data_IF_298139763833
#
_entry.id   IF_298139763833
#
_cell.length_a   1.000
_cell.length_b   1.000
_cell.length_c   1.000
_cell.angle_alpha   90.00
_cell.angle_beta   90.00
_cell.angle_gamma   90.00
#
_symmetry.space_group_name_H-M   'P 1'
#
loop_
_entity.id
_entity.type
_entity.pdbx_description
1 polymer ?
#
# COMPACT_ATOMS: atom_id res chain seq x y z
N UNK A 1 -19.52 -46.06 -38.73
CA UNK A 1 -18.70 -44.50 -39.30
C UNK A 1 -19.57 -42.84 -38.66
N UNK A 2 -20.62 -42.66 -39.36
CA UNK A 2 -21.03 -40.94 -38.83
C UNK A 2 -21.29 -41.01 -37.11
N UNK A 3 -21.86 -41.77 -36.31
CA UNK A 3 -21.58 -41.83 -35.07
C UNK A 3 -20.34 -41.63 -34.02
N UNK A 4 -19.54 -42.52 -34.58
CA UNK A 4 -18.21 -42.91 -33.85
C UNK A 4 -17.31 -41.54 -34.13
N UNK A 5 -17.62 -41.20 -35.70
CA UNK A 5 -16.86 -39.74 -35.95
C UNK A 5 -17.21 -38.55 -35.35
N UNK A 6 -18.61 -38.44 -34.67
CA UNK A 6 -18.85 -37.52 -33.50
C UNK A 6 -18.21 -37.76 -31.62
N UNK A 7 -17.67 -39.26 -31.45
CA UNK A 7 -17.64 -39.24 -30.18
C UNK A 7 -16.09 -38.15 -29.93
N UNK A 8 -16.37 -37.94 -28.34
CA UNK A 8 -15.92 -36.86 -27.83
C UNK A 8 -14.98 -38.37 -26.82
N UNK A 9 -13.60 -38.17 -26.38
CA UNK A 9 -13.08 -38.65 -25.63
C UNK A 9 -12.99 -37.85 -23.78
N UNK A 10 -12.72 -38.66 -22.83
CA UNK A 10 -12.87 -37.93 -21.74
C UNK A 10 -12.12 -36.90 -21.50
N UNK A 11 -10.68 -36.92 -22.09
CA UNK A 11 -9.77 -35.70 -22.06
C UNK A 11 -10.67 -34.48 -22.83
N UNK A 12 -11.69 -34.54 -23.71
CA UNK A 12 -12.20 -33.35 -24.70
C UNK A 12 -11.59 -33.46 -26.09
N UNK A 13 -11.02 -34.54 -26.21
CA UNK A 13 -10.25 -34.80 -27.51
C UNK A 13 -11.49 -35.25 -28.52
N UNK A 14 -11.34 -35.21 -29.69
CA UNK A 14 -12.43 -36.19 -31.00
C UNK A 14 -11.53 -36.68 -31.37
N UNK A 15 -12.21 -37.32 -32.56
CA UNK A 15 -11.16 -38.30 -32.98
C UNK A 15 -10.44 -37.76 -34.15
N UNK A 16 -10.51 -36.66 -34.56
CA UNK A 16 -9.82 -35.86 -35.47
C UNK A 16 -8.41 -35.08 -34.85
N UNK A 17 -8.49 -34.96 -33.47
CA UNK A 17 -7.56 -34.09 -32.99
C UNK A 17 -6.09 -35.28 -32.67
N UNK A 18 -6.14 -36.70 -33.23
CA UNK A 18 -5.22 -37.06 -33.27
C UNK A 18 -4.38 -37.53 -34.63
N UNK A 19 -3.55 -37.89 -34.27
CA UNK A 19 -2.37 -37.58 -35.68
C UNK A 19 -2.54 -38.87 -36.65
N UNK A 20 -2.72 -40.24 -36.37
CA UNK A 20 -2.84 -41.10 -36.82
C UNK A 20 -4.20 -41.90 -36.48
N UNK A 21 -5.35 -41.81 -37.23
CA UNK A 21 -6.04 -42.83 -37.49
C UNK A 21 -6.95 -44.39 -38.16
N UNK A 22 -6.83 -44.91 -37.43
CA UNK A 22 -6.50 -46.77 -38.25
C UNK A 22 -8.46 -46.78 -38.19
N UNK A 23 -9.12 -47.50 -39.18
CA UNK A 23 -10.39 -47.91 -39.18
C UNK A 23 -10.46 -48.95 -39.78
N UNK A 24 -10.73 -50.55 -39.23
CA UNK A 24 -10.97 -51.33 -39.56
C UNK A 24 -12.25 -52.19 -38.93
N UNK A 25 -12.26 -53.91 -39.94
CA UNK A 25 -13.57 -54.30 -39.80
C UNK A 25 -14.38 -54.40 -41.03
N UNK A 26 -15.64 -55.43 -40.92
CA UNK A 26 -16.58 -55.77 -41.64
C UNK A 26 -17.44 -54.10 -42.22
N UNK A 27 -17.51 -53.27 -42.78
CA UNK A 27 -18.49 -52.07 -43.24
C UNK A 27 -19.27 -52.46 -44.41
N UNK A 28 -19.32 -53.86 -44.58
CA UNK A 28 -20.64 -54.36 -45.11
C UNK A 28 -20.77 -53.45 -46.21
N UNK A 29 -19.84 -52.90 -46.72
CA UNK A 29 -20.00 -52.44 -48.94
C UNK A 29 -19.89 -53.92 -49.45
N UNK A 30 -20.59 -53.44 -50.54
CA UNK A 30 -20.77 -54.40 -51.35
C UNK A 30 -20.51 -54.22 -52.64
N UNK A 31 -20.45 -54.75 -53.51
CA UNK A 31 -20.54 -54.19 -55.21
C UNK A 31 -21.87 -54.14 -55.94
N UNK A 32 -22.23 -52.58 -56.45
CA UNK A 32 -23.04 -52.44 -57.22
C UNK A 32 -23.05 -52.85 -58.69
N UNK A 33 -22.89 -54.09 -58.80
CA UNK A 33 -22.95 -54.77 -59.92
C UNK A 33 -24.16 -54.86 -60.96
N UNK A 34 -25.71 -54.34 -60.48
CA UNK A 34 -26.75 -53.76 -61.35
C UNK A 34 -26.75 -52.84 -61.91
N UNK A 35 -25.95 -51.63 -61.43
CA UNK A 35 -26.68 -50.50 -62.19
C UNK A 35 -25.71 -50.36 -63.01
N UNK A 36 -25.14 -51.16 -63.47
CA UNK A 36 -24.31 -51.39 -64.42
C UNK A 36 -24.10 -52.52 -65.62
N UNK A 37 -25.23 -53.10 -65.46
CA UNK A 37 -25.81 -54.35 -66.25
C UNK A 37 -25.04 -55.46 -65.80
N UNK A 38 -24.30 -55.74 -64.94
CA UNK A 38 -23.59 -57.20 -64.88
C UNK A 38 -24.61 -57.83 -63.68
N UNK A 39 -24.54 -58.81 -64.30
CA UNK A 39 -25.40 -60.01 -63.44
C UNK A 39 -24.56 -60.90 -62.73
N UNK A 40 -25.06 -61.47 -61.29
CA UNK A 40 -24.11 -61.92 -60.15
C UNK A 40 -23.58 -63.71 -60.24
N UNK A 41 -23.69 -63.92 -62.15
CA UNK A 41 -22.93 -64.73 -62.83
C UNK A 41 -21.71 -63.93 -63.43
N UNK A 42 -21.34 -63.21 -63.53
CA UNK A 42 -20.57 -62.34 -64.63
C UNK A 42 -19.83 -61.39 -63.35
N UNK A 43 -20.32 -61.30 -62.28
CA UNK A 43 -19.34 -61.00 -61.08
C UNK A 43 -18.88 -62.04 -60.86
N UNK A 44 -19.48 -62.95 -60.56
CA UNK A 44 -18.39 -64.68 -59.78
C UNK A 44 -17.59 -64.65 -60.93
N UNK A 45 -18.23 -64.96 -62.24
CA UNK A 45 -16.73 -64.99 -63.31
C UNK A 45 -15.51 -64.07 -63.36
N UNK A 46 -15.76 -62.51 -63.00
CA UNK A 46 -14.92 -61.69 -63.08
C UNK A 46 -14.09 -62.09 -61.82
N UNK A 47 -14.54 -62.30 -60.80
CA UNK A 47 -14.10 -62.02 -59.26
C UNK A 47 -13.16 -63.75 -58.93
N UNK A 48 -13.51 -64.26 -59.61
CA UNK A 48 -12.37 -65.38 -59.99
C UNK A 48 -11.23 -65.80 -60.85
N UNK A 49 -11.45 -64.65 -61.72
CA UNK A 49 -10.56 -64.46 -62.66
C UNK A 49 -8.99 -63.44 -61.95
N UNK A 50 -7.97 -63.44 -63.06
CA UNK A 50 -6.76 -61.96 -63.00
C UNK A 50 -7.70 -60.89 -63.40
N UNK A 51 -8.82 -60.65 -63.53
CA UNK A 51 -9.56 -59.32 -64.12
C UNK A 51 -10.43 -58.95 -62.56
N UNK A 52 -10.16 -59.44 -61.97
CA UNK A 52 -10.90 -59.32 -60.04
C UNK A 52 -11.15 -57.94 -60.31
N UNK A 53 -9.44 -57.41 -60.12
CA UNK A 53 -9.54 -55.31 -59.85
C UNK A 53 -9.89 -55.12 -60.46
N UNK A 54 -11.17 -54.91 -61.78
CA UNK A 54 -11.93 -54.43 -62.99
C UNK A 54 -13.68 -54.14 -61.69
N UNK A 55 -13.80 -54.96 -60.73
CA UNK A 55 -14.55 -55.24 -59.85
C UNK A 55 -14.49 -53.87 -59.06
N UNK A 56 -13.54 -53.43 -58.59
CA UNK A 56 -13.39 -52.14 -58.14
C UNK A 56 -14.00 -51.34 -57.87
N UNK A 57 -14.19 -50.77 -59.36
CA UNK A 57 -15.06 -49.79 -60.11
C UNK A 57 -16.31 -49.59 -59.82
N UNK A 58 -16.99 -51.14 -59.28
CA UNK A 58 -17.61 -51.30 -58.72
C UNK A 58 -17.88 -51.62 -57.29
N UNK A 59 -17.27 -50.45 -56.66
CA UNK A 59 -16.99 -51.13 -54.77
C UNK A 59 -18.12 -49.80 -54.39
N UNK A 60 -18.87 -50.32 -53.56
CA UNK A 60 -19.92 -49.15 -52.64
C UNK A 60 -19.07 -48.36 -52.31
N UNK A 61 -18.46 -48.98 -51.49
CA UNK A 61 -17.13 -47.70 -50.45
C UNK A 61 -16.37 -47.11 -50.94
N UNK A 62 -15.60 -47.43 -52.19
CA UNK A 62 -14.95 -46.18 -53.49
C UNK A 62 -16.10 -45.50 -53.50
N UNK A 63 -17.36 -46.24 -53.96
CA UNK A 63 -17.99 -44.97 -54.85
C UNK A 63 -18.73 -43.72 -53.38
N UNK A 64 -18.93 -44.17 -52.70
CA UNK A 64 -19.17 -43.35 -51.24
C UNK A 64 -18.28 -42.39 -50.76
N UNK A 65 -17.10 -42.83 -50.71
CA UNK A 65 -15.83 -42.01 -50.93
C UNK A 65 -15.92 -40.96 -51.29
N UNK A 66 -15.76 -41.61 -52.78
CA UNK A 66 -15.54 -40.66 -54.08
C UNK A 66 -17.04 -39.05 -53.80
N UNK A 67 -17.95 -39.28 -53.31
CA UNK A 67 -18.67 -38.44 -53.17
C UNK A 67 -18.61 -38.08 -52.00
N UNK A 68 -17.95 -38.43 -51.46
CA UNK A 68 -17.75 -37.36 -49.61
C UNK A 68 -18.71 -37.83 -48.73
N UNK A 69 -19.45 -38.79 -48.85
CA UNK A 69 -20.17 -39.13 -47.75
C UNK A 69 -19.93 -40.05 -46.21
N UNK A 70 -18.81 -40.50 -46.36
CA UNK A 70 -18.27 -41.53 -45.56
C UNK A 70 -17.06 -41.27 -45.95
N UNK A 71 -15.84 -41.84 -44.55
CA UNK A 71 -14.81 -42.25 -44.97
C UNK A 71 -14.14 -40.83 -45.96
N UNK A 72 -14.17 -39.48 -45.34
CA UNK A 72 -13.82 -38.62 -46.20
C UNK A 72 -11.87 -38.35 -45.71
N UNK A 73 -10.79 -37.96 -46.74
CA UNK A 73 -10.05 -37.91 -46.03
C UNK A 73 -8.80 -39.36 -46.14
N UNK A 74 -9.86 -40.38 -45.62
CA UNK A 74 -9.10 -41.72 -45.08
C UNK A 74 -8.57 -42.83 -46.65
N UNK A 75 -7.50 -43.28 -46.49
CA UNK A 75 -7.27 -44.16 -47.71
C UNK A 75 -7.37 -45.65 -47.69
N UNK A 76 -7.15 -45.70 -48.14
CA UNK A 76 -6.94 -47.69 -48.58
C UNK A 76 -5.61 -47.78 -49.44
N UNK A 77 -5.33 -49.06 -48.96
CA UNK A 77 -4.80 -49.62 -50.15
C UNK A 77 -4.83 -50.07 -51.32
N UNK A 78 -4.25 -50.29 -52.20
CA UNK A 78 -4.91 -50.69 -53.83
C UNK A 78 -5.09 -52.42 -53.44
N UNK A 79 -6.31 -52.63 -53.90
CA UNK A 79 -6.69 -53.90 -53.51
C UNK A 79 -6.41 -55.12 -54.56
N UNK A 80 -5.35 -55.73 -54.11
CA UNK A 80 -5.45 -56.71 -55.06
C UNK A 80 -5.26 -58.31 -54.99
N UNK A 81 -6.41 -58.42 -54.09
CA UNK A 81 -6.85 -59.92 -54.05
C UNK A 81 -8.11 -60.20 -53.89
N UNK A 82 -8.94 -61.18 -54.12
CA UNK A 82 -10.49 -61.61 -54.30
C UNK A 82 -11.56 -61.03 -52.90
N UNK A 83 -12.85 -60.94 -53.52
CA UNK A 83 -13.49 -60.44 -52.79
C UNK A 83 -13.55 -61.51 -51.77
N UNK A 84 -14.14 -60.62 -50.48
CA UNK A 84 -13.39 -61.39 -49.17
C UNK A 84 -14.89 -62.16 -48.76
N UNK A 85 -16.11 -61.51 -49.28
CA UNK A 85 -17.71 -62.51 -48.88
C UNK A 85 -18.65 -62.50 -50.13
N UNK A 86 -19.06 -63.43 -50.07
CA UNK A 86 -19.85 -64.21 -49.41
C UNK A 86 -18.99 -66.01 -49.81
N UNK A 87 -18.73 -66.50 -49.01
CA UNK A 87 -18.35 -67.85 -49.27
C UNK A 87 -18.85 -69.25 -48.64
N UNK A 88 -19.34 -70.52 -49.35
CA UNK A 88 -19.82 -71.63 -48.16
C UNK A 88 -19.05 -71.52 -47.13
N UNK A 89 -19.10 -71.82 -45.95
CA UNK A 89 -18.50 -72.11 -44.91
C UNK A 89 -18.01 -73.63 -45.08
N UNK A 90 -16.14 -73.70 -44.93
CA UNK A 90 -15.84 -74.76 -45.07
C UNK A 90 -14.98 -74.43 -46.35
N UNK A 91 -14.95 -73.36 -47.31
CA UNK A 91 -15.16 -73.89 -48.84
C UNK A 91 -13.88 -72.29 -49.20
N UNK A 92 -13.83 -72.86 -50.67
CA UNK A 92 -13.55 -71.52 -51.43
C UNK A 92 -14.54 -71.28 -52.54
N UNK A 93 -15.84 -71.73 -52.33
CA UNK A 93 -16.98 -71.66 -53.24
C UNK A 93 -17.43 -70.51 -52.87
N UNK A 94 -18.26 -69.56 -54.20
CA UNK A 94 -19.31 -68.86 -53.38
C UNK A 94 -20.50 -68.99 -53.38
N UNK A 95 -20.72 -67.90 -52.13
CA UNK A 95 -22.35 -68.50 -51.56
C UNK A 95 -23.79 -69.43 -52.62
N UNK A 96 -23.89 -70.17 -52.49
CA UNK A 96 -24.67 -71.09 -53.34
C UNK A 96 -26.07 -71.48 -52.25
N UNK A 97 -26.39 -70.53 -51.62
CA UNK A 97 -27.75 -70.46 -50.69
C UNK A 97 -28.86 -70.01 -51.37
N UNK A 98 -30.01 -70.03 -51.54
CA UNK A 98 -30.77 -69.88 -52.20
C UNK A 98 -30.72 -67.90 -52.36
N UNK A 99 -29.80 -67.51 -51.80
CA UNK A 99 -29.42 -65.64 -51.86
C UNK A 99 -28.69 -65.23 -52.57
N UNK A 100 -27.63 -66.24 -53.20
CA UNK A 100 -26.68 -66.03 -53.75
C UNK A 100 -26.02 -64.70 -53.92
N UNK A 101 -25.85 -64.48 -52.37
CA UNK A 101 -24.89 -63.08 -52.26
C UNK A 101 -23.91 -63.28 -53.56
N UNK A 102 -23.99 -61.66 -53.90
CA UNK A 102 -22.94 -61.49 -54.87
C UNK A 102 -21.61 -61.27 -53.96
N UNK A 103 -20.27 -61.46 -54.82
CA UNK A 103 -19.07 -61.42 -54.06
C UNK A 103 -18.38 -59.91 -54.03
N UNK A 104 -18.49 -59.46 -52.62
CA UNK A 104 -17.85 -58.46 -52.68
C UNK A 104 -16.44 -58.24 -51.07
N UNK A 105 -16.13 -57.19 -51.32
CA UNK A 105 -15.45 -56.91 -50.27
C UNK A 105 -15.31 -56.03 -49.00
N UNK A 106 -16.14 -56.36 -48.23
CA UNK A 106 -16.61 -56.17 -46.65
C UNK A 106 -15.61 -55.58 -45.60
N UNK A 107 -15.18 -56.60 -45.28
CA UNK A 107 -13.58 -56.17 -44.73
C UNK A 107 -12.60 -55.37 -45.39
N UNK A 108 -12.43 -54.11 -44.57
CA UNK A 108 -11.24 -53.11 -44.56
C UNK A 108 -10.73 -52.60 -43.91
N UNK A 109 -9.59 -52.34 -44.32
CA UNK A 109 -8.59 -51.44 -43.31
C UNK A 109 -8.00 -49.93 -44.22
N UNK A 110 -8.71 -48.82 -43.72
CA UNK A 110 -8.43 -47.80 -44.10
C UNK A 110 -7.76 -46.77 -42.87
N UNK A 111 -6.87 -45.96 -43.14
CA UNK A 111 -6.06 -44.73 -42.33
C UNK A 111 -6.53 -43.90 -42.59
N UNK A 112 -6.37 -42.38 -41.68
CA UNK A 112 -6.08 -41.15 -41.83
C UNK A 112 -5.17 -40.52 -41.25
N UNK A 113 -4.58 -39.53 -41.38
CA UNK A 113 -3.34 -38.57 -41.05
C UNK A 113 -3.56 -37.14 -40.50
N UNK A 114 -3.71 -36.48 -39.87
CA UNK A 114 -3.50 -35.00 -39.81
C UNK A 114 -3.33 -34.11 -40.24
N UNK A 115 -2.15 -34.34 -40.63
CA UNK A 115 -1.46 -33.85 -41.95
C UNK A 115 -0.72 -34.70 -42.62
N UNK A 116 -0.69 -34.01 -43.73
CA UNK A 116 0.89 -34.39 -44.60
C UNK A 116 2.44 -34.82 -44.49
N UNK A 117 2.42 -34.03 -43.10
CA UNK A 117 3.93 -34.52 -42.64
C UNK A 117 3.78 -35.62 -41.41
N UNK A 118 2.88 -36.32 -41.61
CA UNK A 118 2.54 -37.69 -40.73
C UNK A 118 2.63 -38.80 -41.86
N UNK A 119 3.77 -38.87 -42.27
CA UNK A 119 4.34 -40.48 -43.35
C UNK A 119 3.21 -41.78 -42.59
N UNK A 120 2.44 -42.24 -43.23
CA UNK A 120 1.55 -43.44 -43.08
C UNK A 120 1.63 -44.56 -44.47
N UNK A 121 1.78 -44.92 -44.81
CA UNK A 121 2.12 -46.25 -45.81
C UNK A 121 1.49 -47.60 -45.62
N UNK A 122 0.41 -48.46 -46.59
CA UNK A 122 0.79 -49.71 -46.32
C UNK A 122 1.83 -50.42 -46.96
N UNK A 123 2.76 -51.28 -46.31
CA UNK A 123 3.39 -52.31 -46.82
C UNK A 123 3.09 -53.35 -47.85
N UNK A 124 1.80 -54.03 -47.01
CA UNK A 124 1.54 -55.20 -47.49
C UNK A 124 -0.21 -54.70 -47.27
N UNK A 125 -1.24 -55.83 -48.36
CA UNK A 125 -2.46 -55.35 -48.18
C UNK A 125 -3.14 -56.56 -48.99
N UNK A 126 -3.26 -57.62 -47.90
CA UNK A 126 -3.78 -59.03 -48.15
C UNK A 126 -5.16 -59.76 -47.97
N UNK A 127 -5.99 -60.97 -48.46
CA UNK A 127 -6.50 -61.49 -47.79
C UNK A 127 -5.89 -62.89 -47.34
N UNK A 128 -6.68 -63.48 -46.50
CA UNK A 128 -5.81 -64.89 -45.97
C UNK A 128 -7.18 -65.84 -46.32
N UNK A 129 -6.76 -66.03 -47.69
CA UNK A 129 -7.86 -67.47 -48.36
C UNK A 129 -7.73 -68.57 -47.29
N UNK A 130 -6.66 -69.00 -46.93
CA UNK A 130 -6.72 -70.37 -46.46
C UNK A 130 -7.62 -70.53 -44.87
N UNK A 131 -7.85 -69.67 -44.51
CA UNK A 131 -9.10 -69.49 -43.02
C UNK A 131 -11.04 -69.61 -43.93
N UNK A 132 -11.14 -70.68 -43.54
CA UNK A 132 -12.41 -71.42 -44.13
C UNK A 132 -13.85 -71.47 -42.93
N UNK A 133 -13.21 -70.74 -41.77
CA UNK A 133 -14.22 -71.08 -40.28
C UNK A 133 -15.39 -69.94 -40.85
N UNK A 134 -15.42 -69.66 -41.27
CA UNK A 134 -16.42 -68.41 -41.81
C UNK A 134 -16.61 -67.91 -43.31
N UNK A 135 -18.29 -67.98 -43.58
CA UNK A 135 -18.55 -66.79 -45.15
C UNK A 135 -17.71 -65.89 -45.19
N UNK A 136 -16.90 -65.12 -44.61
CA UNK A 136 -15.63 -64.15 -45.11
C UNK A 136 -14.26 -64.82 -44.98
N UNK A 137 -13.35 -63.84 -45.90
CA UNK A 137 -11.90 -64.18 -45.37
C UNK A 137 -11.33 -63.12 -44.85
N UNK A 138 -10.47 -63.07 -43.78
CA UNK A 138 -9.50 -61.98 -43.43
C UNK A 138 -8.84 -60.86 -44.14
N UNK A 139 -9.00 -59.88 -43.25
CA UNK A 139 -8.09 -58.67 -44.31
C UNK A 139 -6.68 -58.39 -43.34
N UNK A 140 -5.41 -58.55 -44.13
CA UNK A 140 -4.59 -57.89 -43.19
C UNK A 140 -4.10 -56.63 -44.35
N UNK A 141 -3.70 -55.47 -43.01
CA UNK A 141 -2.85 -54.41 -43.98
C UNK A 141 -1.33 -54.48 -42.79
N UNK A 142 -0.33 -54.35 -43.38
CA UNK A 142 0.75 -54.26 -42.57
C UNK A 142 1.25 -52.56 -43.37
N UNK A 143 1.22 -51.70 -42.08
CA UNK A 143 1.22 -50.03 -42.03
C UNK A 143 2.40 -49.60 -41.43
N UNK A 144 3.25 -49.24 -41.96
CA UNK A 144 4.59 -48.15 -41.54
C UNK A 144 3.93 -46.56 -40.92
N UNK A 145 4.52 -46.35 -39.96
CA UNK A 145 3.82 -45.17 -39.53
C UNK A 145 5.45 -44.15 -39.02
N UNK A 146 5.49 -43.15 -39.50
CA UNK A 146 6.60 -42.24 -38.82
C UNK A 146 5.84 -41.62 -37.29
N UNK A 147 6.35 -41.91 -36.33
CA UNK A 147 6.04 -41.07 -34.78
C UNK A 147 7.43 -39.93 -35.20
N UNK A 148 6.56 -38.89 -34.19
CA UNK A 148 7.52 -37.65 -33.79
C UNK A 148 7.80 -38.48 -32.74
N UNK A 149 9.00 -38.26 -32.81
CA UNK A 149 9.93 -38.64 -31.36
C UNK A 149 10.40 -37.26 -30.13
N UNK A 150 9.50 -36.56 -29.13
CA UNK A 150 10.01 -35.68 -28.57
C UNK A 150 11.99 -36.14 -27.84
N UNK A 151 12.51 -35.23 -28.02
CA UNK A 151 13.66 -35.28 -27.25
C UNK A 151 13.31 -34.58 -25.73
N UNK A 152 13.15 -35.35 -24.65
CA UNK A 152 12.76 -35.26 -23.28
C UNK A 152 13.88 -34.18 -22.78
N UNK A 153 14.99 -34.83 -22.30
CA UNK A 153 15.94 -34.13 -22.40
C UNK A 153 16.22 -32.45 -22.65
N UNK A 154 15.87 -32.29 -24.23
CA UNK A 154 15.88 -30.68 -24.51
C UNK A 154 14.73 -29.91 -24.44
N UNK A 155 13.38 -31.04 -24.37
CA UNK A 155 11.95 -30.24 -23.76
C UNK A 155 12.24 -29.57 -22.73
N UNK A 156 12.56 -30.09 -21.22
CA UNK A 156 12.94 -30.11 -20.07
C UNK A 156 14.01 -29.29 -20.01
N UNK A 157 14.52 -29.18 -20.65
CA UNK A 157 16.11 -27.87 -20.55
C UNK A 157 15.21 -26.53 -21.04
N UNK A 158 14.29 -26.50 -22.10
CA UNK A 158 14.00 -25.22 -22.75
C UNK A 158 12.80 -24.43 -21.70
N UNK A 159 12.15 -25.46 -21.13
CA UNK A 159 11.17 -25.06 -19.84
C UNK A 159 11.88 -24.96 -18.79
N UNK A 160 12.78 -25.33 -18.10
CA UNK A 160 13.26 -24.30 -17.25
C UNK A 160 13.86 -23.40 -17.57
N UNK A 161 14.27 -23.20 -18.99
CA UNK A 161 14.58 -21.82 -19.30
C UNK A 161 14.16 -20.59 -19.24
N UNK A 162 12.69 -21.37 -19.92
CA UNK A 162 11.04 -20.54 -19.75
C UNK A 162 11.15 -19.72 -18.66
N UNK A 163 11.44 -20.82 -17.56
CA UNK A 163 10.66 -20.31 -16.51
C UNK A 163 11.65 -19.32 -15.69
N UNK A 164 13.05 -19.58 -15.83
CA UNK A 164 14.07 -18.55 -15.64
C UNK A 164 13.78 -17.58 -16.30
N UNK A 165 13.88 -17.01 -17.14
CA UNK A 165 13.64 -15.76 -17.94
C UNK A 165 11.83 -15.54 -17.79
N UNK A 166 11.14 -15.91 -17.36
CA UNK A 166 9.88 -15.14 -16.53
C UNK A 166 10.42 -14.76 -15.39
N UNK A 167 10.72 -15.72 -14.72
CA UNK A 167 11.10 -15.22 -13.34
C UNK A 167 12.08 -13.85 -13.42
N UNK A 168 12.95 -13.89 -13.96
CA UNK A 168 14.14 -12.92 -14.41
C UNK A 168 12.98 -11.49 -14.45
N UNK A 169 11.93 -11.29 -15.88
CA UNK A 169 11.54 -10.45 -16.17
C UNK A 169 10.58 -9.91 -15.05
N UNK A 170 10.03 -11.08 -14.47
CA UNK A 170 9.41 -10.45 -13.03
C UNK A 170 10.10 -9.56 -11.95
N UNK A 171 10.85 -10.38 -11.53
CA UNK A 171 11.88 -9.82 -10.91
C UNK A 171 12.28 -7.86 -11.10
N UNK A 172 12.47 -7.67 -12.45
CA UNK A 172 13.13 -6.78 -13.22
C UNK A 172 12.09 -5.71 -13.49
N UNK A 173 10.87 -5.76 -13.41
CA UNK A 173 9.78 -5.54 -13.42
C UNK A 173 9.16 -4.72 -11.63
N UNK A 174 9.89 -5.22 -10.37
CA UNK A 174 9.02 -5.19 -8.99
C UNK A 174 9.50 -3.66 -8.92
N UNK A 175 8.62 -3.23 -7.99
CA UNK A 175 8.54 -1.14 -8.11
C UNK A 175 9.78 -1.16 -7.30
N UNK A 176 11.06 0.12 -7.66
CA UNK A 176 12.32 -0.06 -7.43
C UNK A 176 12.16 1.67 -7.15
N UNK A 177 12.71 2.27 -6.26
CA UNK A 177 12.98 3.54 -5.78
C UNK A 177 14.37 4.20 -4.92
N UNK A 178 14.53 5.22 -5.09
CA UNK A 178 16.26 5.73 -5.12
C UNK A 178 15.66 6.72 -3.98
N UNK A 179 15.81 7.17 -2.70
CA UNK A 179 15.51 8.46 -1.69
C UNK A 179 17.16 8.86 -1.71
N UNK A 180 17.12 10.64 -1.91
CA UNK A 180 17.95 11.09 -2.08
C UNK A 180 18.92 11.01 -0.02
N UNK A 181 17.71 10.65 0.67
CA UNK A 181 18.89 10.42 2.10
C UNK A 181 18.12 9.12 3.10
N UNK A 182 19.03 8.30 3.63
CA UNK A 182 18.22 7.24 4.27
C UNK A 182 18.16 7.13 5.47
N UNK A 183 18.21 8.53 6.03
CA UNK A 183 17.94 8.98 7.51
C UNK A 183 17.77 10.33 7.51
N UNK A 184 17.01 11.02 8.15
CA UNK A 184 16.94 11.99 8.43
C UNK A 184 17.08 12.66 10.17
N UNK A 185 18.35 13.56 10.26
CA UNK A 185 18.74 14.30 11.35
C UNK A 185 18.64 16.24 11.24
N UNK A 186 17.19 16.33 12.10
CA UNK A 186 16.97 17.47 11.95
C UNK A 186 17.87 18.26 12.93
N UNK A 187 18.59 17.65 13.54
CA UNK A 187 19.67 18.29 14.54
C UNK A 187 18.96 19.05 15.85
N UNK A 188 19.44 20.13 16.18
CA UNK A 188 19.03 21.18 17.39
C UNK A 188 17.30 21.74 16.63
N UNK A 189 16.25 21.34 17.31
CA UNK A 189 14.84 21.41 17.09
C UNK A 189 14.78 22.33 18.16
N UNK A 190 13.51 23.58 18.20
CA UNK A 190 13.63 24.33 19.19
C UNK A 190 11.53 24.79 19.48
N UNK A 191 11.10 24.79 20.74
CA UNK A 191 9.96 25.23 21.11
C UNK A 191 9.29 25.76 20.12
N UNK A 192 7.74 25.43 19.93
CA UNK A 192 7.06 26.14 18.69
C UNK A 192 8.17 26.61 17.39
N UNK A 193 9.18 26.36 16.87
CA UNK A 193 9.73 26.60 15.76
C UNK A 193 9.96 25.41 14.98
N UNK A 194 9.06 25.60 13.13
CA UNK A 194 9.28 24.56 12.47
C UNK A 194 10.43 24.53 12.41
N UNK A 195 10.57 23.52 12.07
CA UNK A 195 12.33 22.66 11.14
C UNK A 195 11.37 21.83 9.51
N UNK A 196 12.06 21.87 8.65
CA UNK A 196 11.52 21.49 7.38
C UNK A 196 12.95 20.62 6.73
N UNK A 197 12.46 19.12 6.51
CA UNK A 197 13.56 18.55 5.72
C UNK A 197 12.84 18.11 4.71
N UNK A 198 13.68 18.25 3.57
CA UNK A 198 13.29 17.44 2.12
C UNK A 198 13.77 16.31 1.65
N UNK A 199 13.27 14.71 1.46
CA UNK A 199 13.74 13.72 0.51
C UNK A 199 12.90 14.00 -0.71
N UNK A 200 13.59 13.97 -1.53
CA UNK A 200 13.70 13.15 -3.35
C UNK A 200 13.55 11.63 -3.26
N UNK A 201 12.30 11.03 -3.44
CA UNK A 201 12.36 10.32 -3.99
C UNK A 201 11.59 10.10 -5.66
N UNK A 202 12.72 9.06 -6.27
CA UNK A 202 12.74 9.07 -7.73
C UNK A 202 12.50 7.46 -7.86
N UNK A 203 11.37 7.06 -9.44
CA UNK A 203 11.63 5.73 -9.50
C UNK A 203 12.91 5.46 -10.60
N UNK A 204 13.16 4.47 -10.15
CA UNK A 204 14.50 3.77 -10.91
C UNK A 204 14.40 2.74 -11.47
N UNK A 205 13.26 2.23 -10.98
CA UNK A 205 12.53 0.53 -12.12
C UNK A 205 12.02 0.73 -13.11
N UNK A 206 11.91 -0.45 -13.86
CA UNK A 206 11.12 -0.65 -15.29
C UNK A 206 9.56 -0.33 -15.03
N UNK A 207 8.49 -0.08 -13.52
CA UNK A 207 7.60 0.00 -13.96
C UNK A 207 6.80 1.39 -12.99
N UNK A 208 5.61 1.51 -12.91
CA UNK A 208 5.30 2.47 -12.63
C UNK A 208 5.28 2.27 -11.04
N UNK A 209 5.38 3.12 -10.28
CA UNK A 209 5.57 3.04 -8.28
C UNK A 209 4.44 4.07 -7.56
N UNK A 210 3.86 3.18 -6.99
CA UNK A 210 3.18 3.98 -5.89
C UNK A 210 3.19 3.67 -4.50
N UNK A 211 3.84 4.35 -3.94
CA UNK A 211 3.96 4.33 -2.51
C UNK A 211 3.37 5.19 -1.26
N UNK A 212 3.02 4.26 -0.41
CA UNK A 212 2.40 5.04 1.23
C UNK A 212 3.38 4.84 2.46
N UNK A 213 2.72 5.66 3.39
CA UNK A 213 3.61 5.48 4.70
C UNK A 213 2.51 4.75 5.37
N UNK A 214 3.00 3.83 5.54
CA UNK A 214 2.03 2.73 6.78
C UNK A 214 2.41 3.32 8.16
N UNK A 215 0.71 3.01 8.61
CA UNK A 215 0.41 3.12 9.92
C UNK A 215 0.62 2.52 10.80
N UNK A 216 1.41 2.57 11.64
CA UNK A 216 2.00 1.84 12.85
C UNK A 216 0.66 1.84 14.04
N UNK A 217 0.55 1.02 14.70
CA UNK A 217 -0.55 0.79 16.02
C UNK A 217 -0.10 2.01 17.04
N UNK A 218 -1.16 2.48 17.53
CA UNK A 218 -0.79 3.74 18.84
C UNK A 218 -0.31 4.59 18.18
N UNK A 219 0.61 4.68 16.80
CA UNK A 219 1.49 6.04 16.73
C UNK A 219 0.64 6.85 15.58
N UNK A 220 -0.12 5.64 14.53
CA UNK A 220 -0.35 6.54 13.37
C UNK A 220 0.91 6.43 12.31
N UNK A 221 1.06 7.12 11.42
CA UNK A 221 1.93 7.49 10.11
C UNK A 221 3.53 7.93 10.63
N UNK A 222 2.67 8.86 11.63
CA UNK A 222 4.54 9.22 12.21
C UNK A 222 4.20 10.15 14.18
N UNK A 223 5.20 10.40 14.56
CA UNK A 223 4.94 10.65 15.92
C UNK A 223 4.19 11.73 15.96
N UNK A 224 3.37 12.56 16.95
CA UNK A 224 2.69 13.64 16.95
C UNK A 224 3.51 14.81 16.79
N UNK A 225 4.89 15.25 16.67
CA UNK A 225 5.76 15.86 16.67
C UNK A 225 6.18 16.19 15.09
N UNK A 226 6.19 14.93 14.29
CA UNK A 226 6.15 15.09 12.97
C UNK A 226 5.21 14.92 12.49
N UNK A 227 5.58 15.85 10.89
CA UNK A 227 4.55 16.10 10.32
C UNK A 227 4.97 15.48 8.70
N UNK A 228 4.66 14.60 7.56
CA UNK A 228 5.07 14.53 6.89
C UNK A 228 4.07 14.52 5.48
N UNK A 229 4.59 14.89 4.10
CA UNK A 229 3.73 14.92 2.82
C UNK A 229 4.38 15.20 1.58
N UNK A 230 3.97 14.68 0.80
CA UNK A 230 2.70 13.63 0.95
C UNK A 230 2.97 12.46 1.11
N UNK A 231 1.91 11.66 1.84
CA UNK A 231 1.99 10.16 2.22
C UNK A 231 2.01 9.29 1.63
N UNK A 232 1.15 9.66 0.40
CA UNK A 232 1.21 8.39 -0.79
C UNK A 232 0.98 9.28 -2.07
N UNK A 233 1.91 8.68 -3.02
CA UNK A 233 1.82 9.08 -4.48
C UNK A 233 2.10 8.35 -5.43
N UNK A 234 2.25 8.35 -6.99
CA UNK A 234 2.55 7.56 -7.71
C UNK A 234 3.83 8.16 -8.72
N UNK A 235 4.31 7.26 -8.50
CA UNK A 235 5.40 7.99 -9.85
C UNK A 235 5.69 7.15 -10.74
N UNK A 236 5.84 7.29 -12.30
CA UNK A 236 6.15 7.36 -13.25
C UNK A 236 7.58 6.81 -13.72
N UNK A 237 7.56 6.28 -14.72
CA UNK A 237 9.03 5.86 -14.97
C UNK A 237 9.96 7.06 -14.88
N UNK A 238 10.49 7.20 -14.24
CA UNK A 238 12.06 8.11 -14.48
C UNK A 238 11.50 9.63 -13.51
N UNK A 239 10.47 9.57 -13.24
CA UNK A 239 9.82 10.43 -12.39
C UNK A 239 10.23 10.78 -10.90
N UNK A 240 10.04 12.07 -10.31
CA UNK A 240 10.48 12.03 -9.05
C UNK A 240 9.39 12.79 -8.23
N UNK A 241 9.17 13.01 -6.65
CA UNK A 241 8.27 13.88 -6.07
C UNK A 241 9.47 14.33 -4.98
N UNK A 242 9.40 15.05 -3.97
CA UNK A 242 9.67 15.64 -3.53
C UNK A 242 8.93 15.81 -1.90
N UNK A 243 9.24 14.47 -0.95
CA UNK A 243 8.38 14.64 0.45
C UNK A 243 9.17 15.06 1.37
N UNK A 244 8.20 16.09 2.35
CA UNK A 244 8.46 17.19 2.94
C UNK A 244 8.41 16.49 4.27
N UNK A 245 9.38 16.35 5.44
CA UNK A 245 9.02 16.66 6.52
C UNK A 245 9.32 17.31 7.60
N UNK A 246 8.14 18.08 8.40
CA UNK A 246 8.66 19.05 9.23
C UNK A 246 8.31 18.70 10.80
N UNK A 247 9.08 19.31 11.53
CA UNK A 247 9.16 18.82 13.27
C UNK A 247 8.61 20.35 13.55
N UNK A 248 7.83 20.11 14.76
CA UNK A 248 7.16 21.49 15.38
C UNK A 248 7.17 20.73 17.00
N UNK A 249 8.00 21.28 18.38
CA UNK A 249 7.72 21.24 18.93
C UNK A 249 6.74 21.87 20.11
N UNK A 250 5.79 21.16 20.22
CA UNK A 250 5.01 21.62 20.76
C UNK A 250 4.95 21.87 22.85
N UNK A 251 3.20 22.35 23.07
CA UNK A 251 3.84 22.14 24.51
C UNK A 251 3.20 21.24 24.87
N UNK A 252 2.44 20.32 24.53
CA UNK A 252 2.25 19.06 24.60
C UNK A 252 3.45 17.77 24.45
N UNK A 253 4.02 18.02 23.37
CA UNK A 253 5.25 17.33 22.76
C UNK A 253 5.98 17.91 24.29
N UNK A 254 7.00 18.97 24.29
CA UNK A 254 7.27 19.60 25.47
C UNK A 254 7.33 18.74 26.90
N UNK A 255 5.95 18.73 27.21
CA UNK A 255 6.06 18.04 28.87
C UNK A 255 5.51 16.25 28.55
N UNK A 256 6.32 15.78 27.64
CA UNK A 256 5.71 14.51 27.99
C UNK A 256 7.25 14.16 27.56
N UNK A 257 8.26 14.80 27.17
CA UNK A 257 9.38 14.81 27.19
C UNK A 257 10.74 14.77 28.27
N UNK A 258 11.49 13.70 28.36
CA UNK A 258 12.23 13.48 30.12
C UNK A 258 13.58 13.82 29.63
N UNK A 259 14.13 14.15 30.75
CA UNK A 259 15.10 14.59 30.66
C UNK A 259 15.79 16.26 30.37
N UNK A 260 16.83 16.52 30.36
CA UNK A 260 17.46 17.65 29.94
C UNK A 260 17.63 17.71 28.72
N UNK A 261 17.94 17.10 27.57
CA UNK A 261 18.29 17.08 26.20
C UNK A 261 17.49 15.77 26.06
N UNK A 262 16.15 16.16 25.54
CA UNK A 262 15.13 14.89 24.85
C UNK A 262 15.76 14.64 23.47
N UNK A 263 15.99 13.54 22.99
CA UNK A 263 16.23 12.81 21.47
C UNK A 263 15.21 12.58 21.52
N UNK A 264 14.42 13.21 20.25
CA UNK A 264 13.34 12.71 19.73
C UNK A 264 13.24 11.83 17.84
N UNK A 265 12.65 10.55 18.18
CA UNK A 265 13.31 9.64 17.62
C UNK A 265 11.99 9.33 17.13
N UNK A 266 12.13 8.47 15.42
CA UNK A 266 10.54 7.92 14.84
C UNK A 266 11.22 7.18 13.85
N UNK A 267 10.36 6.07 13.17
CA UNK A 267 11.28 5.82 11.88
C UNK A 267 9.57 5.77 11.04
N UNK A 268 10.11 6.38 10.18
CA UNK A 268 8.74 6.53 9.07
C UNK A 268 8.76 5.38 8.05
N UNK A 269 7.63 4.87 7.69
CA UNK A 269 7.97 3.28 6.86
C UNK A 269 7.15 3.37 5.71
N UNK A 270 8.11 3.82 4.40
CA UNK A 270 7.63 3.98 3.10
C UNK A 270 7.30 2.71 2.35
N UNK A 271 5.99 2.18 2.17
CA UNK A 271 5.79 1.05 1.29
C UNK A 271 5.64 1.17 0.13
N UNK A 272 5.94 0.33 -1.00
CA UNK A 272 5.85 0.54 -1.96
C UNK A 272 4.65 -0.98 -2.70
N UNK A 273 3.54 -0.34 -3.16
CA UNK A 273 2.71 -1.18 -3.52
C UNK A 273 3.43 -2.40 -4.07
N UNK A 274 2.95 -3.81 -3.88
CA UNK A 274 4.06 -5.62 -4.65
C UNK A 274 5.45 -4.83 -5.24
N UNK A 275 6.24 -3.97 -3.52
CA UNK A 275 7.35 -4.04 -3.78
C UNK A 275 8.06 -3.87 -2.05
N UNK A 276 8.98 -3.30 -2.12
CA UNK A 276 9.76 -4.04 -0.22
C UNK A 276 9.49 -2.32 0.17
N UNK A 277 9.87 -2.69 1.42
CA UNK A 277 9.61 -1.54 2.65
C UNK A 277 10.96 -1.04 2.62
N UNK A 278 10.83 0.78 2.67
CA UNK A 278 11.70 1.27 3.51
C UNK A 278 11.50 2.52 4.75
N UNK A 279 12.38 2.30 5.10
CA UNK A 279 12.49 2.27 6.16
C UNK A 279 13.53 3.44 6.69
N UNK A 280 12.50 4.80 7.35
CA UNK A 280 13.72 6.06 7.28
C UNK A 280 13.57 6.31 8.47
N UNK A 281 14.67 6.41 9.47
CA UNK A 281 14.93 6.64 10.77
C UNK A 281 14.78 8.52 10.92
N UNK A 282 13.83 9.00 11.56
CA UNK A 282 13.97 10.61 11.83
C UNK A 282 14.49 10.59 13.37
N UNK A 283 15.40 11.74 13.31
CA UNK A 283 15.85 12.36 14.97
C UNK A 283 15.58 13.81 14.90
N UNK A 284 15.64 14.11 16.20
CA UNK A 284 16.30 15.53 16.92
C UNK A 284 16.48 15.43 17.64
N UNK A 285 17.36 16.30 18.38
CA UNK A 285 17.57 16.87 19.61
C UNK A 285 17.05 17.73 20.15
N UNK A 286 15.91 18.10 21.31
CA UNK A 286 15.71 19.21 21.82
C UNK A 286 16.39 19.41 23.28
N UNK A 287 16.16 20.44 24.17
CA UNK A 287 16.71 21.24 25.03
C UNK A 287 15.56 21.92 25.61
N UNK A 288 15.60 21.64 27.11
CA UNK A 288 14.15 22.34 27.81
C UNK A 288 14.97 23.50 27.95
N UNK A 289 14.27 25.10 27.64
CA UNK A 289 15.19 26.43 27.57
C UNK A 289 13.93 26.78 28.86
N UNK A 290 13.14 27.60 27.97
CA UNK A 290 12.25 28.85 28.45
C UNK A 290 10.59 28.49 28.16
N UNK A 291 10.56 27.87 27.20
CA UNK A 291 8.97 27.79 27.10
C UNK A 291 8.96 26.47 27.00
N UNK A 292 7.61 25.43 27.60
CA UNK A 292 7.36 24.49 27.46
C UNK A 292 8.00 24.04 28.54
N UNK A 293 8.05 24.17 29.94
CA UNK A 293 8.94 23.48 30.90
C UNK A 293 8.00 24.13 32.30
N UNK A 294 8.74 23.18 33.53
CA UNK A 294 7.99 23.44 34.87
C UNK A 294 8.36 25.02 35.22
N UNK A 295 7.69 25.66 36.21
CA UNK A 295 7.89 26.29 37.11
C UNK A 295 8.97 26.45 37.45
N UNK A 296 9.33 25.68 38.32
CA UNK A 296 10.98 24.65 38.82
C UNK A 296 11.85 24.93 37.86
N UNK A 297 12.16 24.43 36.78
CA UNK A 297 13.15 24.54 36.02
C UNK A 297 13.23 26.14 35.70
N UNK A 298 12.18 27.25 35.60
CA UNK A 298 12.67 28.73 34.61
C UNK A 298 13.18 29.29 36.66
N UNK A 299 12.80 29.17 37.84
CA UNK A 299 13.99 29.37 38.90
C UNK A 299 15.20 28.70 38.92
N UNK A 300 15.13 27.28 38.67
CA UNK A 300 16.45 26.94 38.32
C UNK A 300 17.55 27.19 37.00
N UNK A 301 17.07 27.43 35.86
CA UNK A 301 17.60 27.93 34.77
C UNK A 301 18.53 29.61 34.85
N UNK A 302 19.68 28.63 35.90
CA UNK A 302 20.81 29.59 35.34
C UNK A 302 21.60 29.22 34.06
N UNK A 303 22.02 30.14 32.92
CA UNK A 303 22.25 29.34 31.53
C UNK A 303 23.70 28.54 32.17
N UNK A 304 24.05 27.40 31.38
CA UNK A 304 25.04 26.99 31.65
C UNK A 304 26.31 28.11 30.29
N UNK A 305 26.56 29.44 30.95
CA UNK A 305 27.77 30.33 29.98
C UNK A 305 28.60 30.06 30.94
N UNK A 306 29.74 29.45 30.42
CA UNK A 306 30.95 29.80 30.63
C UNK A 306 31.58 31.23 31.55
N UNK A 307 30.79 31.96 31.73
CA UNK A 307 30.85 33.01 32.76
C UNK A 307 29.89 33.44 33.80
N UNK A 308 29.79 33.15 34.72
CA UNK A 308 28.74 33.68 35.61
C UNK A 308 29.59 34.86 36.13
N UNK A 309 27.97 35.84 35.96
CA UNK A 309 27.81 37.11 36.80
C UNK A 309 27.66 36.87 37.78
N UNK A 310 28.33 36.60 38.51
CA UNK A 310 28.23 36.15 40.65
C UNK A 310 27.49 37.16 41.31
N UNK A 311 27.11 38.33 40.93
CA UNK A 311 26.73 39.78 41.46
C UNK A 311 25.30 40.04 41.69
N UNK A 312 23.86 39.46 40.32
CA UNK A 312 23.15 39.60 40.01
C UNK A 312 21.85 38.89 41.29
N UNK A 313 21.19 40.47 41.65
CA UNK A 313 20.56 40.30 42.57
C UNK A 313 19.09 38.99 42.64
N UNK A 314 19.03 38.19 43.58
CA UNK A 314 18.30 36.73 43.45
C UNK A 314 16.42 38.13 43.07
N UNK A 315 16.01 37.25 42.44
CA UNK A 315 14.50 38.02 41.14
C UNK A 315 13.50 36.90 42.61
N UNK A 316 12.37 37.47 42.92
CA UNK A 316 11.56 36.93 43.59
C UNK A 316 10.79 35.94 42.23
N UNK A 317 10.89 36.09 41.00
CA UNK A 317 10.59 35.46 40.02
C UNK A 317 11.58 35.02 39.14
N UNK A 318 11.06 34.10 38.04
CA UNK A 318 12.48 33.60 36.76
C UNK A 318 12.70 35.02 35.99
N UNK A 319 14.13 34.98 35.50
CA UNK A 319 14.65 36.06 34.64
C UNK A 319 14.31 36.17 33.32
N UNK A 320 13.24 35.09 32.90
CA UNK A 320 12.90 35.53 31.41
C UNK A 320 11.28 36.20 31.56
N UNK A 321 10.94 35.89 32.90
CA UNK A 321 9.46 36.43 33.38
C UNK A 321 9.65 38.14 33.55
N UNK A 322 10.74 37.94 34.62
CA UNK A 322 11.21 39.61 34.34
C UNK A 322 11.27 40.60 33.34
N UNK A 323 12.50 39.96 32.44
CA UNK A 323 12.99 40.64 31.39
C UNK A 323 11.50 40.49 30.63
N UNK A 324 10.34 40.29 30.47
CA UNK A 324 9.63 40.19 29.39
C UNK A 324 8.74 41.61 29.53
N UNK A 325 8.33 41.62 31.13
CA UNK A 325 7.61 42.33 31.83
C UNK A 325 8.33 43.51 31.99
N UNK A 326 9.87 44.11 32.43
CA UNK A 326 10.28 45.07 32.30
C UNK A 326 10.82 45.78 31.11
N UNK A 327 11.18 44.75 30.00
CA UNK A 327 11.17 45.42 28.20
C UNK A 327 9.22 46.03 28.28
N UNK A 328 8.44 45.18 28.54
CA UNK A 328 6.52 46.05 28.09
C UNK A 328 6.70 47.56 28.55
N UNK A 329 7.54 47.19 30.35
CA UNK A 329 7.37 48.36 30.90
C UNK A 329 8.38 49.92 30.39
N UNK A 330 9.48 49.62 29.74
CA UNK A 330 10.57 50.10 29.48
C UNK A 330 9.80 51.19 27.95
N UNK A 331 8.79 49.77 26.93
CA UNK A 331 8.65 50.40 26.17
C UNK A 331 7.09 51.54 26.19
N UNK A 332 6.26 51.32 27.08
CA UNK A 332 5.45 51.71 27.63
C UNK A 332 4.12 51.05 27.60
N UNK A 333 3.99 50.89 28.96
CA UNK A 333 2.60 49.71 29.14
C UNK A 333 1.12 50.27 28.40
N UNK A 334 1.04 52.26 28.19
CA UNK A 334 0.21 52.65 27.50
C UNK A 334 0.23 52.53 26.17
N UNK A 335 1.03 52.24 25.20
CA UNK A 335 0.94 52.21 24.17
C UNK A 335 0.88 50.50 23.57
N UNK A 336 0.35 49.38 24.69
CA UNK A 336 -0.11 48.17 23.90
C UNK A 336 -1.16 48.07 23.32
N UNK A 337 -1.64 47.80 21.53
CA UNK A 337 -2.24 47.59 20.90
C UNK A 337 -2.78 45.97 21.22
N UNK A 338 -3.96 45.59 21.46
CA UNK A 338 -4.15 44.31 21.65
C UNK A 338 -4.48 43.70 20.33
N UNK A 339 -4.78 44.74 19.35
CA UNK A 339 -5.61 44.26 17.84
C UNK A 339 -4.49 44.24 17.12
N UNK A 340 -3.05 44.28 17.35
CA UNK A 340 -1.85 43.81 16.44
C UNK A 340 -1.87 42.54 16.13
N UNK A 341 -1.21 42.06 14.94
CA UNK A 341 -0.82 41.29 13.99
C UNK A 341 0.51 40.63 14.78
N UNK A 342 0.50 39.57 15.21
CA UNK A 342 1.79 38.74 15.86
C UNK A 342 1.92 37.97 15.03
N UNK A 343 3.55 38.10 14.72
CA UNK A 343 3.93 37.03 13.71
C UNK A 343 5.15 36.21 14.29
N UNK A 344 5.32 34.76 13.82
CA UNK A 344 6.07 34.18 14.76
C UNK A 344 7.61 34.47 14.74
N UNK A 345 8.58 35.32 13.37
CA UNK A 345 9.15 35.81 13.50
C UNK A 345 9.74 36.54 14.63
N UNK A 346 9.31 37.03 15.47
CA UNK A 346 9.18 38.17 16.61
C UNK A 346 9.10 37.00 17.53
N UNK A 347 8.21 36.05 17.40
CA UNK A 347 8.19 35.22 18.82
C UNK A 347 9.70 34.26 19.12
N UNK A 348 10.14 34.04 17.72
CA UNK A 348 11.40 33.28 17.44
C UNK A 348 12.45 34.22 18.22
N UNK A 349 12.62 35.45 17.90
CA UNK A 349 13.65 36.18 18.18
C UNK A 349 13.63 36.81 19.62
N UNK A 350 12.44 36.42 20.21
CA UNK A 350 12.09 36.79 21.98
C UNK A 350 12.46 35.44 22.56
N UNK A 351 12.21 34.36 21.77
CA UNK A 351 12.51 32.79 22.29
C UNK A 351 13.96 32.73 22.85
N UNK A 352 14.50 33.18 21.39
CA UNK A 352 16.01 33.21 21.06
C UNK A 352 16.86 34.12 22.38
N UNK A 353 16.48 35.16 22.43
CA UNK A 353 17.29 36.22 23.61
C UNK A 353 16.79 36.40 24.63
N UNK A 354 15.95 35.33 25.15
CA UNK A 354 15.35 34.90 26.79
C UNK A 354 16.25 33.66 26.66
N UNK A 355 16.43 32.45 25.90
CA UNK A 355 17.48 31.74 26.31
C UNK A 355 18.94 31.97 26.29
N UNK A 356 18.96 32.96 25.82
CA UNK A 356 20.55 33.76 26.11
C UNK A 356 20.31 34.45 27.28
N UNK A 357 19.33 34.98 28.07
CA UNK A 357 19.43 35.52 29.09
C UNK A 357 19.54 37.00 28.79
N UNK A 358 19.20 37.29 28.09
CA UNK A 358 19.03 38.77 27.81
C UNK A 358 18.24 39.46 28.66
N UNK A 359 18.48 40.54 29.14
CA UNK A 359 17.64 41.21 30.38
C UNK A 359 17.15 42.07 29.90
N UNK A 360 17.34 42.51 28.84
CA UNK A 360 16.88 43.95 28.09
C UNK A 360 16.18 43.56 26.99
N UNK A 361 15.30 43.03 26.25
CA UNK A 361 14.62 42.84 25.49
C UNK A 361 14.40 43.77 24.01
N UNK A 362 14.25 44.79 24.51
CA UNK A 362 13.95 46.05 24.30
C UNK A 362 15.01 46.11 22.61
N UNK A 363 16.40 45.81 23.04
CA UNK A 363 17.22 45.76 21.90
C UNK A 363 17.05 44.96 20.31
N UNK A 364 16.19 43.95 21.10
CA UNK A 364 15.80 43.14 19.26
C UNK A 364 15.31 44.28 18.58
N UNK A 365 15.76 44.15 17.28
CA UNK A 365 15.73 45.09 16.44
C UNK A 365 14.75 44.00 15.07
N UNK A 366 13.98 44.56 14.48
CA UNK A 366 12.36 45.27 14.90
C UNK A 366 11.86 44.64 16.01
N UNK A 367 11.23 44.77 17.19
CA UNK A 367 10.55 44.79 17.73
C UNK A 367 9.35 45.66 17.96
N UNK A 368 7.96 44.66 18.45
CA UNK A 368 7.17 45.13 18.98
C UNK A 368 6.73 44.89 19.83
N UNK A 369 5.59 45.80 20.58
CA UNK A 369 5.52 45.65 22.47
C UNK A 369 4.64 44.31 22.55
N UNK A 370 3.66 44.40 21.45
CA UNK A 370 2.78 42.99 21.37
C UNK A 370 3.17 41.95 21.38
N UNK A 371 4.13 41.62 20.66
CA UNK A 371 4.94 40.47 20.73
C UNK A 371 5.70 39.92 22.26
N UNK A 372 6.02 41.01 22.27
CA UNK A 372 6.58 40.71 24.06
C UNK A 372 5.36 40.71 24.95
N UNK A 373 4.16 41.27 24.63
CA UNK A 373 3.15 40.75 25.54
C UNK A 373 2.85 39.42 25.34
N UNK A 374 2.48 39.00 23.95
CA UNK A 374 1.98 38.11 23.67
C UNK A 374 3.14 36.49 24.15
N UNK A 375 4.81 36.98 24.02
CA UNK A 375 5.53 35.83 24.29
C UNK A 375 5.24 35.60 25.80
N UNK A 376 4.80 36.55 26.84
CA UNK A 376 4.41 36.38 28.33
C UNK A 376 3.47 35.77 28.54
N UNK A 377 2.10 36.15 27.60
CA UNK A 377 1.13 35.38 27.92
C UNK A 377 1.72 33.48 27.25
N UNK A 378 2.09 33.70 26.31
CA UNK A 378 2.95 32.12 25.83
C UNK A 378 3.40 31.53 26.99
N UNK A 379 4.75 32.16 27.35
CA UNK A 379 5.91 31.65 28.47
C UNK A 379 4.43 31.12 29.73
N UNK A 380 3.24 31.58 30.24
CA UNK A 380 2.62 31.10 31.61
C UNK A 380 2.00 29.93 30.56
N UNK A 381 1.42 30.44 29.46
CA UNK A 381 0.55 28.91 28.60
C UNK A 381 1.21 27.88 28.74
N UNK A 382 2.66 28.18 28.48
CA UNK A 382 3.24 26.70 28.17
C UNK A 382 4.07 25.82 28.97
N UNK A 383 3.54 26.54 30.50
CA UNK A 383 4.11 26.05 31.62
C UNK A 383 4.39 24.60 31.99
N UNK A 384 4.86 23.56 32.37
CA UNK A 384 4.14 22.40 32.44
C UNK A 384 3.00 22.06 33.71
N UNK A 385 3.09 23.26 34.34
CA UNK A 385 1.99 22.70 35.41
C UNK A 385 1.47 24.25 35.81
N UNK A 386 0.22 24.61 35.59
CA UNK A 386 -0.48 25.71 35.79
C UNK A 386 -0.49 26.85 37.38
N UNK A 387 0.07 27.87 37.03
CA UNK A 387 0.56 28.59 38.11
C UNK A 387 -0.26 28.64 39.44
N UNK A 388 -2.19 27.94 39.17
CA UNK A 388 -2.98 27.90 39.94
C UNK A 388 -2.78 26.16 40.18
N UNK A 389 -2.25 26.24 41.53
CA UNK A 389 -1.71 24.40 41.31
C UNK A 389 -3.55 23.53 41.36
N UNK A 390 -3.11 22.16 40.92
CA UNK A 390 -4.76 22.02 40.42
C UNK A 390 -5.76 21.51 41.78
N UNK A 391 -4.73 20.97 43.10
CA UNK A 391 -5.31 20.71 44.46
C UNK A 391 -5.98 21.99 44.83
N UNK A 392 -5.88 23.43 44.15
CA UNK A 392 -6.17 24.35 44.89
C UNK A 392 -7.28 25.20 44.18
N UNK A 393 -7.76 24.41 42.68
CA UNK A 393 -8.35 25.05 41.98
C UNK A 393 -9.80 25.10 42.21
N UNK A 394 -10.58 24.01 42.91
CA UNK A 394 -12.30 24.26 43.96
C UNK A 394 -12.43 25.34 44.76
N UNK A 395 -11.30 25.81 45.26
CA UNK A 395 -10.93 26.91 46.30
C UNK A 395 -10.85 27.99 45.96
N UNK A 396 -10.33 28.12 44.69
CA UNK A 396 -9.79 29.48 44.04
C UNK A 396 -10.92 29.58 43.38
N UNK A 397 -11.88 29.05 42.55
CA UNK A 397 -13.01 29.02 41.96
C UNK A 397 -14.23 29.72 42.94
N UNK A 398 -14.24 28.67 44.59
CA UNK A 398 -14.99 29.39 45.49
C UNK A 398 -15.02 30.15 46.29
N UNK A 399 -13.78 30.74 46.07
CA UNK A 399 -13.35 32.34 47.03
C UNK A 399 -12.84 33.03 46.11
N UNK A 400 -13.74 33.34 44.59
CA UNK A 400 -13.63 33.66 43.45
C UNK A 400 -14.32 35.57 44.04
N UNK A 401 -14.91 35.54 44.64
CA UNK A 401 -15.59 36.93 45.07
C UNK A 401 -15.09 37.62 46.92
N UNK A 402 -14.15 36.46 46.92
CA UNK A 402 -13.34 36.83 48.32
C UNK A 402 -12.04 37.47 48.28
N UNK A 403 -11.29 38.24 47.76
CA UNK A 403 -9.89 38.58 47.79
C UNK A 403 -9.14 38.31 48.77
N UNK A 404 -9.70 38.41 50.43
CA UNK A 404 -8.87 38.10 51.81
C UNK A 404 -8.64 36.87 51.98
N UNK A 405 -9.42 36.04 51.21
CA UNK A 405 -9.30 34.24 51.42
C UNK A 405 -8.75 33.73 50.07
N UNK A 406 -8.73 34.51 49.08
CA UNK A 406 -7.89 34.22 48.21
C UNK A 406 -6.68 34.82 48.51
N UNK A 407 -5.78 35.47 48.61
CA UNK A 407 -4.83 36.07 48.92
C UNK A 407 -4.26 35.06 50.38
N UNK A 408 -4.73 34.29 51.61
CA UNK A 408 -4.59 33.89 52.16
C UNK A 408 -4.54 31.95 51.00
N UNK A 409 -5.10 32.17 50.86
CA UNK A 409 -5.18 30.78 49.81
C UNK A 409 -3.72 30.51 49.06
N UNK A 410 -3.32 31.90 48.34
CA UNK A 410 -2.11 32.24 47.84
C UNK A 410 -1.16 31.93 48.59
N UNK A 411 -0.51 32.11 50.09
CA UNK A 411 0.04 32.21 50.80
C UNK A 411 0.54 30.83 51.21
N UNK A 412 -0.69 29.71 50.99
CA UNK A 412 -0.11 28.56 51.43
C UNK A 412 0.48 27.76 49.97
N UNK A 413 0.90 28.38 48.85
CA UNK A 413 0.70 27.82 46.86
C UNK A 413 2.50 27.87 48.10
N UNK A 414 2.92 26.99 46.71
CA UNK A 414 4.38 26.39 46.72
C UNK A 414 5.40 28.31 46.38
N UNK A 415 6.47 28.54 47.05
CA UNK A 415 6.89 29.69 46.78
C UNK A 415 6.90 30.44 45.25
N UNK A 416 7.33 29.11 44.58
CA UNK A 416 7.65 29.91 42.93
C UNK A 416 6.32 30.35 42.21
N UNK A 417 5.09 29.30 42.74
CA UNK A 417 3.54 29.79 42.19
C UNK A 417 3.61 31.49 42.88
N UNK A 418 3.50 31.34 44.43
CA UNK A 418 3.20 32.55 44.82
C UNK A 418 3.62 33.44 44.54
N UNK A 419 5.06 33.72 44.09
CA UNK A 419 6.02 35.10 43.78
C UNK A 419 5.46 35.29 42.60
N UNK A 420 5.09 34.44 41.53
CA UNK A 420 4.82 34.74 39.89
C UNK A 420 3.30 35.23 40.22
N UNK A 421 2.45 34.67 40.33
CA UNK A 421 1.39 35.18 41.02
C UNK A 421 1.01 36.72 41.41
N UNK A 422 2.04 37.02 42.38
CA UNK A 422 1.97 38.57 43.16
C UNK A 422 2.62 39.20 41.81
N UNK A 423 3.40 38.75 41.15
CA UNK A 423 4.69 40.10 40.53
C UNK A 423 3.57 39.82 39.00
N UNK A 424 2.78 38.93 38.46
CA UNK A 424 1.48 39.47 37.32
C UNK A 424 0.55 40.36 37.81
N UNK A 425 0.04 39.63 39.37
CA UNK A 425 -0.93 40.42 39.82
C UNK A 425 -0.96 42.00 39.43
N UNK A 426 0.77 42.47 39.83
CA UNK A 426 1.29 43.52 40.20
C UNK A 426 1.17 44.51 38.71
N UNK A 427 1.61 43.65 37.92
CA UNK A 427 2.07 44.12 36.52
C UNK A 427 0.31 44.31 35.92
N UNK A 428 -0.63 43.40 36.20
CA UNK A 428 -1.96 43.47 35.67
C UNK A 428 -2.67 44.93 35.99
N UNK A 429 -2.18 44.90 37.57
CA UNK A 429 -2.32 46.27 38.29
C UNK A 429 -2.86 47.74 37.39
N UNK A 430 -0.85 47.40 36.83
CA UNK A 430 -0.02 48.99 35.78
C UNK A 430 -0.92 48.56 34.63
N UNK A 431 -1.02 47.83 34.05
CA UNK A 431 -2.34 47.67 32.95
C UNK A 431 -3.06 48.06 32.85
N UNK A 432 -4.27 48.11 34.09
CA UNK A 432 -5.03 48.46 34.17
C UNK A 432 -5.62 49.82 34.28
N UNK A 433 -4.13 49.98 35.01
CA UNK A 433 -4.52 51.40 35.04
C UNK A 433 -3.54 52.56 34.12
N UNK A 434 -2.78 51.67 33.59
CA UNK A 434 -2.47 52.43 32.64
C UNK A 434 -2.64 52.48 31.14
N UNK A 435 -3.32 51.36 30.73
CA UNK A 435 -3.95 51.18 29.08
C UNK A 435 -6.33 50.79 29.84
N UNK A 436 -6.52 51.63 28.92
CA UNK A 436 -7.69 51.90 28.92
C UNK A 436 -8.56 50.55 28.08
N UNK A 437 -7.85 50.13 27.26
CA UNK A 437 -8.41 48.30 27.47
C UNK A 437 -7.91 47.57 27.91
N UNK A 438 -6.95 47.64 28.80
CA UNK A 438 -6.28 46.83 29.58
C UNK A 438 -6.96 45.87 30.64
N UNK A 439 -8.60 46.18 30.90
CA UNK A 439 -9.59 45.32 31.43
C UNK A 439 -9.94 44.22 30.67
N UNK A 440 -9.58 44.70 28.97
CA UNK A 440 -10.13 43.38 28.34
C UNK A 440 -9.62 41.96 28.57
N UNK A 441 -8.12 42.70 28.50
CA UNK A 441 -7.57 41.39 28.64
C UNK A 441 -7.54 40.40 29.78
N UNK A 442 -8.27 40.67 31.01
CA UNK A 442 -8.44 39.83 32.10
C UNK A 442 -9.01 38.40 31.99
N UNK A 443 -9.97 37.98 30.71
CA UNK A 443 -10.23 36.68 30.00
C UNK A 443 -9.17 36.44 29.83
N UNK A 444 -8.24 36.15 28.83
CA UNK A 444 -6.98 35.96 27.97
C UNK A 444 -6.30 35.63 29.90
N UNK A 445 -6.12 36.81 30.75
CA UNK A 445 -5.07 36.01 31.55
C UNK A 445 -5.81 35.13 32.48
N UNK A 446 -6.95 35.11 32.68
CA UNK A 446 -7.73 34.26 33.42
C UNK A 446 -7.56 32.68 33.33
N UNK A 447 -7.62 32.77 31.75
CA UNK A 447 -7.35 31.55 30.92
C UNK A 447 -5.99 30.88 30.90
N UNK A 448 -5.08 31.82 31.15
CA UNK A 448 -3.60 31.35 30.91
C UNK A 448 -3.25 31.35 32.68
N UNK A 449 -3.53 31.36 33.32
CA UNK A 449 -3.41 31.46 34.90
C UNK A 449 -3.77 29.93 35.76
N UNK A 450 -5.20 30.05 35.41
CA UNK A 450 -5.96 28.93 35.74
C UNK A 450 -5.86 28.15 34.96
N UNK A 451 -5.71 27.65 33.95
CA UNK A 451 -5.85 26.69 32.17
C UNK A 451 -6.99 26.19 32.42
N UNK A 452 -8.12 27.11 33.01
CA UNK A 452 -9.65 26.04 32.17
C UNK A 452 -10.40 26.67 31.34
N UNK A 453 -10.61 25.91 30.20
CA UNK A 453 -11.50 26.38 29.00
C UNK A 453 -12.92 25.80 29.48
N UNK A 454 -13.85 26.34 30.05
CA UNK A 454 -15.39 25.88 30.43
C UNK A 454 -16.17 27.09 30.69
N UNK A 455 -17.05 27.39 29.69
CA UNK A 455 -17.84 28.37 29.10
C UNK A 455 -17.98 29.83 29.04
N UNK A 456 -17.84 30.19 28.26
CA UNK A 456 -17.97 31.53 27.58
C UNK A 456 -18.78 32.84 28.44
N UNK A 457 -18.89 32.62 29.72
CA UNK A 457 -19.65 33.58 30.44
C UNK A 457 -19.31 34.51 31.57
N UNK A 458 -19.73 35.45 30.81
CA UNK A 458 -18.89 36.92 31.60
C UNK A 458 -18.42 36.62 33.01
N UNK A 459 -19.76 35.80 33.53
CA UNK A 459 -19.58 35.63 35.18
C UNK A 459 -19.23 34.32 35.39
N UNK A 460 -17.58 34.12 34.79
CA UNK A 460 -16.97 32.67 35.00
C UNK A 460 -16.16 32.74 36.47
N UNK A 461 -16.48 31.97 37.85
CA UNK A 461 -15.97 32.13 38.74
C UNK A 461 -14.18 32.39 38.42
N UNK A 462 -13.48 31.99 37.59
CA UNK A 462 -11.67 32.15 37.60
C UNK A 462 -11.88 33.87 37.30
N UNK A 463 -12.69 34.08 36.55
CA UNK A 463 -12.37 35.75 35.87
C UNK A 463 -12.80 36.60 36.72
N UNK A 464 -13.68 36.12 37.64
CA UNK A 464 -14.07 37.11 38.79
C UNK A 464 -13.00 37.12 40.05
N UNK A 465 -12.27 35.56 40.45
CA UNK A 465 -11.54 35.37 41.13
C UNK A 465 -10.20 36.43 40.64
N UNK A 466 -9.84 36.14 39.71
CA UNK A 466 -8.22 36.97 38.89
C UNK A 466 -8.93 38.73 39.14
N UNK A 467 -10.13 38.85 38.77
CA UNK A 467 -10.29 40.67 38.69
C UNK A 467 -10.36 40.92 40.62
N UNK A 468 -11.00 40.40 41.78
CA UNK A 468 -10.63 40.06 42.91
C UNK A 468 -9.48 40.82 43.05
N UNK A 469 -8.28 39.80 42.56
CA UNK A 469 -7.06 39.72 43.09
C UNK A 469 -6.41 41.01 42.51
N UNK A 470 -6.77 41.28 41.66
CA UNK A 470 -6.17 42.37 40.42
C UNK A 470 -7.33 44.19 41.21
N UNK A 471 -7.39 43.46 41.53
CA UNK A 471 -8.56 45.12 42.51
C UNK A 471 -8.35 45.34 43.78
N UNK A 472 -7.93 44.10 44.15
CA UNK A 472 -7.72 44.74 45.84
C UNK A 472 -6.30 44.03 46.51
N UNK A 473 -4.93 44.93 46.36
CA UNK A 473 -4.06 44.40 46.53
C UNK A 473 -3.70 43.27 47.94
N UNK A 474 -2.68 42.37 47.79
CA UNK A 474 -2.36 41.82 49.09
C UNK A 474 -2.33 42.14 50.04
N UNK A 475 -1.66 43.29 50.84
CA UNK A 475 -1.49 43.98 51.27
C UNK A 475 -2.46 44.70 51.99
N UNK A 476 -3.70 45.48 51.41
CA UNK A 476 -4.99 45.92 51.84
C UNK A 476 -5.95 44.61 51.54
N UNK A 477 -5.94 43.53 51.30
CA UNK A 477 -6.82 42.67 51.45
C UNK A 477 -6.56 42.24 53.14
N UNK A 478 -5.93 41.59 53.07
CA UNK A 478 -4.93 40.70 54.36
C UNK A 478 -5.05 41.98 55.76
N UNK A 479 -4.96 42.92 55.88
CA UNK A 479 -5.18 43.77 56.74
C UNK A 479 -6.96 44.23 56.93
N UNK A 480 -7.82 43.16 56.46
CA UNK A 480 -8.94 43.35 56.93
C UNK A 480 -9.75 41.27 57.65
N UNK A 481 -8.35 41.12 57.80
CA UNK A 481 -8.56 39.73 58.64
C UNK A 481 -7.65 39.60 60.07
N UNK A 482 -6.74 40.63 60.17
CA UNK A 482 -6.29 41.09 61.60
C UNK A 482 -6.73 42.04 62.27
#
# INVERSE_FOLDING_TARGET
FREISQTSFSNGLNLFDHDVLIWLGDLNYRVNSQVNGLSNSDVRRIASSSEMTKLTKFDQLREQQLFGRVFVGFKEAPIAFPPTYKYDIGTHLWDSSEKARCPAWCDRVLWWTSDDGTKMSATSYTSVQSVTLSDHKPVIAELNVEVRKMNQKLADSLYEEAIREADRRANELLPQISLSCQEVDFGDVYFMKTATISIVIKNEGKSGVRFKLKERPGIGICAEWLNVFPQHYHLSLGQQVVMTLGITVDKRTSWSLEGKHPILSDILVLSLEKGRDHFIPVSASYTHRVFGVSLSHLFAHKADLLISFEDAPSLPVPRSLYALVLSIRMMGVDKLSFGDLNDEDHFDRIRESLERECPDLTKIHPINIFALYSALLRLIDSLKDPLVPEIHRSEWLLFSHDSSRLWSLIDSYPRENREVIVFLTDFLRELFHCNSNGRDQLRVWADVIVRETSTSAPSSPRLVALRSLVDYSRDTALFHLS
#
